data_IF_068226225771
#
_entry.id   IF_068226225771
#
_cell.length_a   1.000
_cell.length_b   1.000
_cell.length_c   1.000
_cell.angle_alpha   90.00
_cell.angle_beta   90.00
_cell.angle_gamma   90.00
#
_symmetry.space_group_name_H-M   'P 1'
#
loop_
_entity.id
_entity.type
_entity.pdbx_description
1 polymer ?
#
# COMPACT_ATOMS: atom_id res chain seq x y z
N UNK A 1 1.45 19.35 -6.82
CA UNK A 1 2.24 18.46 -5.47
C UNK A 1 3.48 19.34 -4.90
N UNK A 2 3.30 19.83 -3.75
CA UNK A 2 4.28 20.55 -3.13
C UNK A 2 5.87 20.03 -3.10
N UNK A 3 6.79 21.57 -2.79
CA UNK A 3 8.16 20.81 -3.58
C UNK A 3 8.88 20.41 -1.94
N UNK A 4 8.03 20.04 -1.00
CA UNK A 4 8.60 19.69 0.06
C UNK A 4 9.21 17.62 0.26
N UNK A 5 7.87 17.25 -0.27
CA UNK A 5 8.27 16.36 -0.58
C UNK A 5 8.44 15.67 -1.96
N UNK A 6 8.85 16.24 -3.04
CA UNK A 6 9.54 15.93 -4.18
C UNK A 6 11.10 16.41 -3.83
N UNK A 7 11.65 17.06 -3.06
CA UNK A 7 12.81 17.90 -3.36
C UNK A 7 13.41 17.91 -4.70
N UNK A 8 13.84 17.30 -4.93
CA UNK A 8 15.02 17.30 -6.96
C UNK A 8 14.49 16.47 -7.41
N UNK A 9 13.29 15.20 -7.27
CA UNK A 9 13.19 14.45 -8.06
C UNK A 9 11.86 14.64 -8.61
N UNK A 10 11.36 14.33 -10.08
CA UNK A 10 9.88 14.17 -10.62
C UNK A 10 9.01 13.75 -9.74
N UNK A 11 7.70 14.17 -10.00
CA UNK A 11 6.61 13.65 -9.57
C UNK A 11 6.08 11.96 -10.06
N UNK A 12 7.31 11.53 -11.20
CA UNK A 12 7.35 10.00 -12.07
C UNK A 12 8.02 9.58 -10.84
N UNK A 13 8.79 9.87 -10.20
CA UNK A 13 10.13 9.25 -9.82
C UNK A 13 8.86 7.76 -8.71
N UNK A 14 9.46 6.68 -9.46
CA UNK A 14 8.92 5.55 -8.56
C UNK A 14 9.21 5.35 -6.82
N UNK A 15 10.19 5.95 -6.91
CA UNK A 15 10.30 5.96 -5.12
C UNK A 15 9.57 6.91 -4.49
N UNK A 16 9.12 7.72 -5.24
CA UNK A 16 7.73 8.89 -4.26
C UNK A 16 6.64 8.60 -4.74
N UNK A 17 6.65 7.89 -5.84
CA UNK A 17 4.76 7.35 -6.68
C UNK A 17 5.28 6.27 -7.41
N UNK A 18 4.54 5.07 -6.39
CA UNK A 18 5.10 3.81 -6.46
C UNK A 18 3.62 3.37 -7.73
N UNK A 19 3.02 3.99 -7.99
CA UNK A 19 2.18 3.71 -9.52
C UNK A 19 2.98 3.75 -10.56
N UNK A 20 3.98 4.10 -10.81
CA UNK A 20 5.13 3.99 -11.82
C UNK A 20 6.11 2.92 -11.49
N UNK A 21 6.38 2.41 -10.51
CA UNK A 21 7.37 0.98 -9.91
C UNK A 21 6.92 -0.25 -10.66
N UNK A 22 7.82 -0.93 -10.30
CA UNK A 22 7.43 -2.40 -10.78
C UNK A 22 7.41 -3.14 -9.63
N UNK A 23 6.61 -4.24 -9.36
CA UNK A 23 6.42 -5.22 -8.23
C UNK A 23 6.80 -6.66 -7.97
N UNK A 24 7.13 -6.86 -9.02
CA UNK A 24 8.09 -7.74 -9.53
C UNK A 24 9.36 -8.54 -8.31
N UNK A 25 8.38 -9.71 -7.19
CA UNK A 25 9.75 -10.16 -6.11
C UNK A 25 9.46 -9.39 -5.32
N UNK A 26 8.29 -8.41 -5.21
CA UNK A 26 7.90 -7.89 -3.86
C UNK A 26 7.39 -8.81 -2.70
N UNK A 27 7.38 -8.56 -1.70
CA UNK A 27 6.82 -9.27 -1.15
C UNK A 27 5.47 -9.49 -1.02
N UNK A 28 4.20 -10.25 -0.40
CA UNK A 28 3.22 -9.78 -0.45
C UNK A 28 2.44 -8.90 0.15
N UNK A 29 1.54 -8.15 -0.97
CA UNK A 29 0.92 -7.25 -0.28
C UNK A 29 -0.35 -6.86 0.26
N UNK A 30 -0.64 -6.59 1.33
CA UNK A 30 -2.23 -5.96 1.77
C UNK A 30 -2.67 -4.73 1.37
N UNK A 31 -3.60 -4.64 0.59
CA UNK A 31 -3.94 -3.26 0.43
C UNK A 31 -5.44 -2.91 1.47
N UNK A 32 -5.54 -2.17 1.47
CA UNK A 32 -7.17 -1.58 2.30
C UNK A 32 -7.00 -0.46 1.86
N UNK A 33 -8.69 0.02 1.24
CA UNK A 33 -8.62 1.53 0.56
C UNK A 33 -10.40 1.41 1.65
N UNK A 34 -11.01 2.75 1.91
CA UNK A 34 -12.55 3.15 2.04
C UNK A 34 -12.72 3.39 0.97
N UNK A 35 -13.94 3.34 0.37
CA UNK A 35 -14.52 3.63 -0.68
C UNK A 35 -15.05 5.06 -1.04
N UNK A 36 -15.53 5.22 0.25
CA UNK A 36 -16.07 7.04 0.15
C UNK A 36 -14.89 7.98 0.34
N UNK A 37 -13.32 7.39 0.62
CA UNK A 37 -12.16 8.26 0.34
C UNK A 37 -11.36 8.77 -0.53
N UNK A 38 -11.25 10.08 -0.55
CA UNK A 38 -10.00 10.69 -1.65
C UNK A 38 -8.94 9.93 -2.59
N UNK A 39 -8.27 8.82 -1.79
CA UNK A 39 -7.53 8.09 -2.59
C UNK A 39 -7.70 6.65 -2.78
N UNK A 40 -9.13 6.31 -2.66
CA UNK A 40 -9.50 5.29 -3.22
C UNK A 40 -9.36 4.58 -4.62
N UNK A 41 -9.11 5.43 -5.32
CA UNK A 41 -8.84 5.33 -7.11
C UNK A 41 -7.91 5.51 -6.80
N UNK A 42 -6.85 6.04 -6.24
CA UNK A 42 -5.07 5.31 -6.36
C UNK A 42 -5.13 4.01 -5.78
N UNK A 43 -5.77 3.86 -4.86
CA UNK A 43 -5.84 2.76 -4.17
C UNK A 43 -5.61 1.56 -5.14
N UNK A 44 -6.75 1.39 -5.83
CA UNK A 44 -7.23 1.10 -6.62
C UNK A 44 -6.64 0.95 -8.07
N UNK A 45 -5.85 1.70 -8.46
CA UNK A 45 -5.02 1.61 -9.90
C UNK A 45 -3.77 1.15 -9.13
N UNK A 46 -2.93 1.27 -7.89
CA UNK A 46 -2.17 0.61 -7.37
C UNK A 46 -2.02 -0.70 -7.45
N UNK A 47 -3.49 -1.10 -7.07
CA UNK A 47 -3.73 -2.55 -6.66
C UNK A 47 -3.43 -3.23 -8.33
N UNK A 48 -4.08 -2.65 -8.92
CA UNK A 48 -3.93 -2.77 -10.82
C UNK A 48 -2.62 -3.40 -10.99
N UNK A 49 -1.69 -2.12 -11.01
CA UNK A 49 -0.32 -2.11 -11.25
C UNK A 49 0.66 -3.19 -10.83
N UNK A 50 0.56 -3.34 -9.33
CA UNK A 50 0.98 -4.58 -8.82
C UNK A 50 0.70 -5.77 -9.54
N UNK A 51 -0.07 -6.50 -9.77
CA UNK A 51 -0.46 -7.24 -10.55
C UNK A 51 -0.29 -7.33 -11.66
N UNK A 52 -0.51 -5.88 -12.55
CA UNK A 52 0.11 -5.99 -14.05
C UNK A 52 1.45 -6.17 -14.09
N UNK A 53 2.39 -5.97 -12.80
CA UNK A 53 3.94 -5.75 -12.98
C UNK A 53 4.62 -7.14 -11.87
N UNK A 54 3.62 -8.26 -11.78
CA UNK A 54 3.89 -9.28 -11.10
C UNK A 54 4.23 -9.43 -9.90
N UNK A 55 3.42 -8.66 -9.20
CA UNK A 55 3.85 -8.46 -7.46
C UNK A 55 2.40 -9.36 -7.05
N UNK A 56 2.37 -9.71 -5.84
CA UNK A 56 1.36 -10.53 -5.35
C UNK A 56 0.61 -9.36 -4.13
N UNK A 57 -0.70 -8.88 -4.53
CA UNK A 57 -1.46 -7.92 -3.89
C UNK A 57 -3.10 -8.90 -4.12
N UNK A 58 -3.40 -8.60 -2.48
CA UNK A 58 -4.46 -8.42 -1.55
C UNK A 58 -5.26 -7.25 -1.51
N UNK A 59 -6.40 -7.55 -2.25
CA UNK A 59 -7.09 -5.94 -2.03
C UNK A 59 -8.79 -5.89 -0.74
N UNK A 60 -9.02 -5.40 -0.06
CA UNK A 60 -10.05 -5.36 0.39
C UNK A 60 -10.47 -3.78 0.69
N UNK A 61 -12.12 -3.41 0.07
CA UNK A 61 -12.38 -2.29 -0.18
C UNK A 61 -13.16 -2.30 0.95
N UNK A 62 -13.72 -1.13 1.46
CA UNK A 62 -14.24 -0.96 2.91
C UNK A 62 -15.69 -0.03 2.63
N UNK A 63 -17.17 -0.15 2.53
CA UNK A 63 -17.89 1.06 1.85
C UNK A 63 -17.78 1.69 2.87
N UNK A 64 -18.18 1.50 4.29
CA UNK A 64 -18.72 2.44 5.10
C UNK A 64 -17.57 2.77 6.44
N UNK A 65 -16.72 3.39 5.82
CA UNK A 65 -15.78 3.79 6.52
C UNK A 65 -14.95 5.26 6.11
N UNK A 66 -13.65 5.81 6.70
CA UNK A 66 -13.29 6.88 6.59
C UNK A 66 -11.70 6.46 6.25
N UNK A 67 -11.44 7.62 5.59
CA UNK A 67 -9.80 7.60 5.46
C UNK A 67 -8.99 7.02 6.93
N UNK A 68 -8.04 6.31 7.04
CA UNK A 68 -6.95 5.56 7.85
C UNK A 68 -7.97 4.97 8.68
N UNK A 69 -9.15 4.90 8.82
CA UNK A 69 -10.44 4.13 9.67
C UNK A 69 -9.34 3.15 10.77
N UNK A 70 -8.06 2.45 10.59
CA UNK A 70 -7.59 1.70 11.34
C UNK A 70 -7.33 2.32 12.63
N UNK A 71 -7.05 3.93 12.38
CA UNK A 71 -6.05 4.52 13.02
C UNK A 71 -7.35 5.42 14.29
N UNK A 72 -8.24 6.22 13.24
CA UNK A 72 -9.23 6.33 13.59
C UNK A 72 -10.25 5.71 15.46
N UNK A 73 -10.53 6.06 16.29
CA UNK A 73 -10.56 5.20 17.54
C UNK A 73 -12.10 5.44 17.30
N UNK A 74 -13.04 6.21 16.40
CA UNK A 74 -14.48 5.29 16.30
C UNK A 74 -14.79 5.09 14.91
N UNK A 75 -13.66 4.53 14.25
CA UNK A 75 -14.09 3.41 12.85
C UNK A 75 -13.78 1.89 13.87
N UNK A 76 -14.42 1.25 14.29
CA UNK A 76 -14.23 -0.17 15.27
C UNK A 76 -13.94 -1.18 13.50
N UNK A 77 -12.90 -1.40 12.81
CA UNK A 77 -12.68 -2.09 11.59
C UNK A 77 -12.33 -3.39 12.34
N UNK A 78 -12.78 -4.33 12.91
CA UNK A 78 -12.51 -5.11 13.25
C UNK A 78 -11.90 -6.44 12.49
N UNK A 79 -12.76 -6.06 11.24
CA UNK A 79 -12.65 -7.46 9.86
C UNK A 79 -11.17 -7.22 9.45
N UNK A 80 -10.91 -5.80 9.34
CA UNK A 80 -9.99 -5.47 8.68
C UNK A 80 -8.60 -5.51 9.46
N UNK A 81 -8.51 -5.86 10.63
CA UNK A 81 -7.49 -6.13 11.86
C UNK A 81 -7.54 -7.16 11.95
N UNK A 82 -8.27 -8.34 11.82
CA UNK A 82 -8.08 -9.55 11.69
C UNK A 82 -7.12 -10.27 10.27
N UNK A 83 -7.80 -9.61 8.99
CA UNK A 83 -7.26 -9.81 7.81
C UNK A 83 -6.21 -9.10 8.12
N UNK A 84 -5.75 -8.45 8.41
CA UNK A 84 -3.98 -7.73 8.45
C UNK A 84 -3.57 -8.48 9.66
N UNK A 85 -3.75 -9.10 10.78
CA UNK A 85 -3.23 -10.11 11.70
C UNK A 85 -3.19 -11.54 10.71
N UNK A 86 -4.00 -12.02 10.04
CA UNK A 86 -3.40 -13.23 8.93
C UNK A 86 -2.70 -13.09 7.91
N UNK A 87 -2.90 -11.88 7.35
CA UNK A 87 -1.80 -11.68 5.87
C UNK A 87 -0.75 -11.67 6.95
N UNK A 88 -0.08 -10.91 7.64
CA UNK A 88 1.05 -11.03 8.55
C UNK A 88 1.52 -12.13 9.00
N UNK A 89 0.68 -12.88 9.29
CA UNK A 89 1.23 -14.34 9.76
C UNK A 89 1.78 -15.23 8.34
N UNK A 90 1.10 -14.77 7.22
CA UNK A 90 1.48 -15.33 5.69
C UNK A 90 2.94 -14.99 5.53
N UNK A 91 3.07 -13.43 5.99
CA UNK A 91 4.72 -12.61 5.37
C UNK A 91 5.82 -13.10 5.91
N UNK A 92 6.12 -14.06 6.56
CA UNK A 92 7.41 -14.82 7.12
C UNK A 92 8.40 -13.97 7.69
N UNK A 93 8.12 -13.35 9.25
CA UNK A 93 9.11 -12.83 10.19
C UNK A 93 9.37 -11.65 9.49
N UNK A 94 8.97 -10.93 8.16
CA UNK A 94 8.85 -9.39 7.36
C UNK A 94 7.78 -8.63 8.51
N UNK A 95 8.20 -7.72 9.36
CA UNK A 95 7.62 -6.86 10.09
C UNK A 95 6.80 -5.79 9.15
N UNK A 96 5.40 -5.77 9.54
CA UNK A 96 5.11 -4.29 8.53
C UNK A 96 5.81 -3.16 8.70
N UNK A 97 6.12 -2.20 7.20
CA UNK A 97 6.54 -0.81 7.04
C UNK A 97 5.29 -0.28 6.89
N UNK A 98 5.39 0.90 7.66
CA UNK A 98 4.11 2.18 7.99
C UNK A 98 4.69 3.08 6.77
N UNK A 99 3.55 3.28 6.12
CA UNK A 99 4.08 4.06 4.76
C UNK A 99 3.16 5.14 5.52
N UNK A 100 3.48 6.62 6.08
CA UNK A 100 2.85 7.44 6.71
C UNK A 100 1.59 8.09 6.14
N UNK A 101 1.64 8.15 4.75
CA UNK A 101 0.63 9.31 4.22
C UNK A 101 -0.25 8.51 3.00
N UNK A 102 -0.19 7.40 3.00
CA UNK A 102 -0.85 6.14 1.84
C UNK A 102 -1.84 5.23 3.07
N UNK A 103 -2.33 4.35 2.95
CA UNK A 103 -2.74 3.10 4.55
C UNK A 103 -2.30 2.13 3.62
N UNK A 104 -1.21 2.30 2.17
CA UNK A 104 -0.58 1.05 2.20
C UNK A 104 0.34 0.60 3.42
N UNK A 105 0.28 -0.80 3.93
CA UNK A 105 1.01 -1.48 4.48
C UNK A 105 2.20 -2.26 3.59
N UNK A 106 3.54 -1.59 3.45
CA UNK A 106 4.12 -2.58 2.36
C UNK A 106 5.04 -3.29 3.53
N UNK A 107 5.54 -4.48 3.76
CA UNK A 107 5.99 -5.10 4.59
C UNK A 107 8.08 -5.00 4.17
N UNK A 108 8.26 -5.30 5.14
CA UNK A 108 10.35 -4.44 5.14
C UNK A 108 11.19 -5.61 4.15
N UNK A 109 11.87 -4.86 3.38
CA UNK A 109 12.58 -5.54 2.48
C UNK A 109 13.54 -6.82 2.32
N UNK A 110 13.38 -7.21 1.80
CA UNK A 110 14.45 -8.22 1.68
C UNK A 110 15.55 -7.71 0.13
N UNK A 111 16.69 -7.87 -0.03
CA UNK A 111 17.56 -7.02 -1.01
C UNK A 111 17.36 -7.41 -1.89
N UNK A 112 16.29 -8.15 -2.83
CA UNK A 112 16.40 -8.44 -4.29
C UNK A 112 14.62 -8.04 -4.44
N UNK A 113 14.12 -7.47 -3.98
CA UNK A 113 13.02 -6.71 -4.31
C UNK A 113 13.71 -5.35 -5.57
N UNK A 114 13.40 -5.31 -6.57
CA UNK A 114 13.46 -4.87 -7.55
C UNK A 114 12.33 -3.31 -7.67
N UNK A 115 12.10 -2.56 -6.66
CA UNK A 115 11.49 -1.28 -7.30
C UNK A 115 12.15 -0.68 -7.94
N UNK A 116 12.26 -0.75 -9.02
CA UNK A 116 12.90 -0.60 -10.22
C UNK A 116 12.21 0.57 -11.16
N UNK A 117 12.41 1.98 -11.62
CA UNK A 117 12.51 2.70 -12.18
C UNK A 117 12.74 2.12 -13.70
N UNK A 118 11.61 2.52 -14.79
CA UNK A 118 11.99 1.84 -16.17
C UNK A 118 13.05 2.92 -17.19
#
# INVERSE_FOLDING_TARGET
MDASYLHRHGPEDPYLSPIFGEFAGCPPILLHAAEPEALFEDARSLGEQVRRTGGNVRTHWFPDTVHIFRSSPSCRNRRGMEELREFAATCGGHGPLRIPEVGVFVVRFAPRCLFAAR
#
